data_IF_016030749562
#
_entry.id   IF_016030749562
#
_cell.length_a   1.000
_cell.length_b   1.000
_cell.length_c   1.000
_cell.angle_alpha   90.00
_cell.angle_beta   90.00
_cell.angle_gamma   90.00
#
_symmetry.space_group_name_H-M   'P 1'
#
loop_
_entity.id
_entity.type
_entity.pdbx_description
1 polymer ?
#
# COMPACT_ATOMS: atom_id res chain seq x y z
N UNK A 1 8.20 8.91 13.71
CA UNK A 1 8.56 9.71 12.40
C UNK A 1 7.73 7.91 11.33
N UNK A 2 7.19 8.74 10.28
CA UNK A 2 6.78 7.51 9.33
C UNK A 2 8.17 7.12 8.65
N UNK A 3 8.09 5.44 8.48
CA UNK A 3 9.58 4.61 7.45
C UNK A 3 9.01 4.33 6.47
N UNK A 4 9.91 4.01 5.56
CA UNK A 4 9.89 4.11 4.15
C UNK A 4 10.32 2.48 3.83
N UNK A 5 9.33 1.78 3.65
CA UNK A 5 9.70 0.14 3.83
C UNK A 5 10.32 -0.26 2.14
N UNK A 6 9.17 -0.01 1.34
CA UNK A 6 9.69 -0.33 -0.48
C UNK A 6 8.48 0.70 -0.95
N UNK A 7 8.45 0.57 -2.73
CA UNK A 7 7.56 0.96 -3.32
C UNK A 7 6.69 -0.19 -3.51
N UNK A 8 5.22 0.04 -3.13
CA UNK A 8 4.29 -0.47 -3.66
C UNK A 8 3.56 -0.61 -5.40
N UNK A 9 3.68 -1.58 -5.97
CA UNK A 9 2.93 -1.53 -7.29
C UNK A 9 1.11 -2.52 -7.10
N UNK A 10 0.42 -2.02 -8.16
CA UNK A 10 -0.54 -2.21 -8.09
C UNK A 10 -1.29 -1.66 -9.25
N UNK A 11 -1.88 -3.26 -10.08
CA UNK A 11 -2.61 -3.23 -11.22
C UNK A 11 -4.50 -2.64 -10.61
N UNK A 12 -4.43 -1.37 -11.41
CA UNK A 12 -5.70 -1.14 -11.11
C UNK A 12 -6.71 -1.36 -11.96
N UNK A 13 -8.28 -1.69 -11.95
CA UNK A 13 -8.90 -1.77 -12.39
C UNK A 13 -9.48 -1.40 -13.95
N UNK A 14 -8.79 -0.56 -14.13
CA UNK A 14 -8.88 0.90 -15.39
C UNK A 14 -7.68 0.55 -16.35
N UNK A 15 -6.53 -0.51 -15.97
CA UNK A 15 -5.95 -1.27 -16.19
C UNK A 15 -4.56 -0.27 -16.56
N UNK A 16 -4.62 0.82 -15.92
CA UNK A 16 -3.44 1.85 -15.32
C UNK A 16 -2.43 0.88 -14.12
N UNK A 17 -1.49 1.40 -13.82
CA UNK A 17 -0.96 1.01 -12.93
C UNK A 17 -0.58 2.17 -11.93
N UNK A 18 -0.61 1.97 -10.32
CA UNK A 18 -1.06 2.33 -9.31
C UNK A 18 0.47 1.97 -8.97
N UNK A 19 1.88 3.05 -8.77
CA UNK A 19 2.63 2.73 -7.90
C UNK A 19 3.19 3.76 -6.54
N UNK A 20 3.69 3.60 -5.58
CA UNK A 20 4.18 4.15 -5.07
C UNK A 20 4.84 3.83 -3.50
N UNK A 21 5.59 4.75 -3.06
CA UNK A 21 5.87 4.23 -1.46
C UNK A 21 4.82 3.57 -0.23
N UNK A 22 5.08 2.68 0.24
CA UNK A 22 4.98 2.39 1.67
C UNK A 22 5.32 2.87 2.57
N UNK A 23 4.40 3.38 3.65
CA UNK A 23 5.39 3.94 4.71
C UNK A 23 4.99 3.27 6.08
N UNK A 24 5.49 2.97 6.79
CA UNK A 24 5.30 2.61 8.17
C UNK A 24 5.23 3.40 9.52
N UNK A 25 3.93 3.61 9.89
CA UNK A 25 4.15 4.47 11.55
C UNK A 25 3.47 3.33 12.63
N UNK A 26 3.96 3.17 13.30
CA UNK A 26 3.83 2.04 14.40
C UNK A 26 3.00 1.16 13.60
N UNK A 27 2.10 0.56 14.17
CA UNK A 27 0.69 -0.67 13.35
C UNK A 27 0.01 -0.43 12.06
N UNK A 28 0.41 0.63 11.59
CA UNK A 28 -0.27 1.39 10.45
C UNK A 28 0.17 1.58 9.34
N UNK A 29 -0.03 1.43 8.37
CA UNK A 29 0.96 1.37 6.73
C UNK A 29 -0.16 2.38 5.56
N UNK A 30 1.02 3.15 5.00
CA UNK A 30 0.13 4.26 4.54
C UNK A 30 0.57 3.94 2.75
N UNK A 31 0.24 3.66 2.21
CA UNK A 31 0.38 3.88 0.42
C UNK A 31 -0.25 4.84 0.08
N UNK A 32 0.93 5.82 -0.98
CA UNK A 32 0.45 6.77 -1.68
C UNK A 32 0.90 7.01 -3.17
N UNK A 33 0.00 6.82 -4.07
CA UNK A 33 0.36 6.43 -5.63
C UNK A 33 0.91 7.93 -6.03
N UNK A 34 2.36 7.66 -6.51
CA UNK A 34 3.22 8.96 -7.00
C UNK A 34 3.32 8.07 -8.86
N UNK A 35 2.60 7.30 -9.18
CA UNK A 35 2.93 7.10 -10.45
C UNK A 35 2.04 7.79 -11.59
N UNK A 36 0.92 7.82 -10.95
CA UNK A 36 -0.56 8.48 -11.92
C UNK A 36 -0.32 9.87 -11.47
N UNK A 37 -1.38 10.05 -12.27
CA UNK A 37 -1.90 11.45 -11.91
C UNK A 37 -3.23 11.73 -11.16
N UNK A 38 -3.36 10.46 -10.29
CA UNK A 38 -4.64 10.19 -9.61
C UNK A 38 -4.23 10.41 -8.13
N UNK A 39 -5.15 11.17 -7.53
CA UNK A 39 -4.53 11.39 -5.80
C UNK A 39 -5.02 9.81 -4.97
N UNK A 40 -4.53 8.99 -4.94
CA UNK A 40 -4.94 7.84 -4.30
C UNK A 40 -4.19 7.53 -2.97
N UNK A 41 -4.31 7.55 -2.11
CA UNK A 41 -3.51 6.82 -0.91
C UNK A 41 -4.71 6.00 0.24
N UNK A 42 -3.88 5.56 0.57
CA UNK A 42 -4.63 4.62 1.83
C UNK A 42 -3.69 4.15 2.82
N UNK A 43 -4.75 4.21 3.98
CA UNK A 43 -3.70 3.36 4.97
C UNK A 43 -4.51 2.31 5.31
N UNK A 44 -3.64 1.26 5.67
CA UNK A 44 -4.33 -0.12 5.92
C UNK A 44 -3.71 -0.58 7.12
N UNK A 45 -3.90 -1.69 7.96
CA UNK A 45 -3.99 -2.20 9.18
C UNK A 45 -4.18 -3.84 9.17
N UNK A 46 -3.34 -4.46 9.53
CA UNK A 46 -3.68 -5.81 9.77
C UNK A 46 -4.03 -6.01 11.12
N UNK A 47 -5.22 -7.12 10.75
CA UNK A 47 -6.20 -7.76 11.91
C UNK A 47 -6.04 -8.72 11.60
N UNK A 48 -6.64 -9.95 12.76
CA UNK A 48 -6.46 -11.66 12.69
C UNK A 48 -7.47 -12.01 11.38
N UNK A 49 -8.42 -11.42 10.60
CA UNK A 49 -9.22 -11.93 9.54
C UNK A 49 -8.08 -11.15 8.27
N UNK A 50 -7.31 -10.32 8.24
CA UNK A 50 -6.39 -10.35 6.99
C UNK A 50 -6.11 -8.12 7.34
N UNK A 51 -5.81 -7.73 6.04
CA UNK A 51 -5.76 -6.44 5.68
C UNK A 51 -6.71 -5.74 5.24
N UNK A 52 -6.97 -4.37 5.98
CA UNK A 52 -7.70 -3.66 6.04
C UNK A 52 -7.91 -2.20 5.70
N UNK A 53 -8.90 -1.49 4.99
CA UNK A 53 -8.98 -0.12 5.35
C UNK A 53 -9.26 0.54 6.69
N UNK A 54 -8.26 1.31 7.00
CA UNK A 54 -7.99 2.05 8.14
C UNK A 54 -8.05 3.41 8.10
N UNK A 55 -8.30 3.77 7.09
CA UNK A 55 -8.43 5.16 7.09
C UNK A 55 -7.79 6.35 5.75
N UNK A 56 -7.92 7.29 5.03
CA UNK A 56 -7.30 7.71 3.51
C UNK A 56 -8.72 8.40 3.04
N UNK A 57 -8.54 9.52 1.91
CA UNK A 57 -9.52 10.13 0.97
C UNK A 57 -11.07 9.73 0.96
N UNK A 58 -11.69 10.07 1.80
CA UNK A 58 -13.22 10.01 1.42
C UNK A 58 -13.80 10.24 0.23
N UNK A 59 -12.69 11.06 -0.89
CA UNK A 59 -13.70 11.48 -2.37
C UNK A 59 -13.13 10.47 -2.89
N UNK A 60 -12.36 9.02 -3.25
CA UNK A 60 -12.59 7.73 -3.97
C UNK A 60 -12.45 6.63 -2.97
N UNK A 61 -13.35 5.84 -3.51
CA UNK A 61 -13.58 4.36 -2.88
C UNK A 61 -12.10 3.66 -3.61
N UNK A 62 -11.84 3.01 -2.28
CA UNK A 62 -10.41 2.57 -2.17
C UNK A 62 -11.10 0.90 -2.34
N UNK A 63 -10.83 0.19 -3.89
CA UNK A 63 -11.66 -1.14 -4.02
C UNK A 63 -10.61 -1.97 -3.05
N UNK A 64 -10.90 -2.97 -2.30
CA UNK A 64 -10.47 -3.75 -1.72
C UNK A 64 -9.36 -4.62 -1.99
N UNK A 65 -9.15 -5.04 -4.05
CA UNK A 65 -8.45 -5.43 -4.19
C UNK A 65 -6.94 -4.63 -4.12
N UNK A 66 -7.15 -3.26 -3.87
CA UNK A 66 -5.92 -2.62 -3.74
C UNK A 66 -5.05 -2.54 -2.26
N UNK A 67 -6.05 -2.86 -1.40
CA UNK A 67 -5.32 -3.09 -0.10
C UNK A 67 -5.08 -4.29 -0.02
N UNK A 68 -5.84 -5.55 -0.07
CA UNK A 68 -4.90 -7.12 -0.73
C UNK A 68 -3.86 -7.39 -1.41
N UNK A 69 -3.63 -6.41 -2.27
CA UNK A 69 -2.22 -6.22 -3.12
C UNK A 69 -1.41 -5.70 -2.39
N UNK A 70 -1.43 -4.47 -1.49
CA UNK A 70 -0.60 -3.88 -0.67
C UNK A 70 -0.18 -4.65 0.66
N UNK A 71 -1.21 -5.00 1.49
CA UNK A 71 -1.07 -5.78 1.99
C UNK A 71 -0.18 -7.44 1.99
N UNK A 72 -0.40 -7.84 0.94
CA UNK A 72 0.55 -8.97 0.62
C UNK A 72 1.80 -8.19 0.33
N UNK A 73 2.31 -7.74 -0.53
CA UNK A 73 3.17 -7.22 -0.80
C UNK A 73 4.24 -6.41 0.33
N UNK A 74 3.71 -5.89 1.32
CA UNK A 74 4.22 -5.98 2.67
C UNK A 74 4.26 -7.16 3.81
N UNK A 75 3.54 -7.98 3.62
CA UNK A 75 3.65 -9.04 4.09
C UNK A 75 4.90 -9.89 3.49
N UNK A 76 4.95 -10.09 2.18
CA UNK A 76 6.34 -10.98 1.31
C UNK A 76 7.29 -9.87 1.78
N UNK A 77 7.42 -8.41 2.56
CA UNK A 77 9.20 -7.63 2.70
C UNK A 77 9.13 -7.51 4.36
N UNK A 78 8.24 -8.31 4.89
CA UNK A 78 8.36 -8.63 6.40
C UNK A 78 8.94 -9.85 6.31
N UNK A 79 8.54 -10.93 5.33
CA UNK A 79 8.78 -12.35 5.04
C UNK A 79 10.63 -11.86 4.12
N UNK A 80 10.80 -11.17 4.00
CA UNK A 80 12.30 -11.04 2.83
C UNK A 80 12.26 -11.34 1.75
N UNK A 81 11.03 -11.95 1.16
CA UNK A 81 10.41 -12.31 -0.60
C UNK A 81 10.77 -10.82 -1.22
N UNK A 82 10.44 -9.59 -0.53
CA UNK A 82 10.47 -8.27 -1.12
C UNK A 82 11.98 -7.96 -0.35
N UNK A 83 13.03 -7.48 -1.90
CA UNK A 83 13.89 -6.72 -1.28
C UNK A 83 14.00 -5.12 -1.34
N UNK A 84 14.39 -4.67 -0.14
CA UNK A 84 14.17 -3.29 -0.60
C UNK A 84 15.29 -3.07 -1.54
N UNK A 85 14.97 -1.46 -2.28
CA UNK A 85 15.71 -0.99 -3.24
C UNK A 85 17.17 -1.19 -2.85
N UNK A 86 17.80 -2.10 -3.80
CA UNK A 86 19.61 -2.11 -3.72
C UNK A 86 19.96 -0.41 -3.91
N UNK A 87 20.62 0.25 -2.49
CA UNK A 87 20.92 1.50 -2.31
C UNK A 87 22.16 1.47 -3.29
#
# INVERSE_FOLDING_TARGET
MPTHLFNAYIDALDGATLAGPVTMNGDEYLFVNKNTADDIYFNLKKAEDGWHYSGGPTTHDVPKEYIDSVGAQIDAYHEGKLQPPAI
#
